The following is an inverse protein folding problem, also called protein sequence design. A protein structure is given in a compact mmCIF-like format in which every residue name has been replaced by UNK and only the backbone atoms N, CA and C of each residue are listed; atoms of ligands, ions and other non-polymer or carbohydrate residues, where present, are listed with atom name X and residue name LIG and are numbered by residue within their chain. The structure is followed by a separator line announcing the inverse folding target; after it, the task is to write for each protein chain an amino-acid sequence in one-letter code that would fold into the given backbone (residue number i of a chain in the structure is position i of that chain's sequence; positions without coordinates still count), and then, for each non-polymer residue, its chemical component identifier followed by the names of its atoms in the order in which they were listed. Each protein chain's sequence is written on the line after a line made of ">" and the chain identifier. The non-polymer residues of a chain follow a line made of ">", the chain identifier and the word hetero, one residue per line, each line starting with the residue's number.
data_IF_922625063772
#
_entry.id   IF_922625063772
#
_cell.length_a   1.000
_cell.length_b   1.000
_cell.length_c   1.000
_cell.angle_alpha   90.00
_cell.angle_beta   90.00
_cell.angle_gamma   90.00
#
_symmetry.space_group_name_H-M   'P 1'
#
loop_
_entity.id
_entity.type
_entity.pdbx_description
1 polymer ?
#
# COMPACT_ATOMS: atom_id res chain seq x y z
N UNK A 1 -6.42 -0.86 7.91
CA UNK A 1 -6.45 -2.97 6.89
C UNK A 1 -6.10 -3.66 8.17
N UNK A 2 -6.89 -4.60 7.52
CA UNK A 2 -6.94 -6.03 8.52
C UNK A 2 -5.76 -6.34 8.40
N UNK A 3 -5.09 -7.30 9.34
CA UNK A 3 -3.71 -7.99 9.43
C UNK A 3 -3.19 -8.78 8.43
N UNK A 4 -4.44 -9.40 7.76
CA UNK A 4 -3.91 -10.40 6.78
C UNK A 4 -3.31 -9.92 5.67
N UNK A 5 -3.14 -8.39 5.42
CA UNK A 5 -2.51 -8.26 4.34
C UNK A 5 -0.60 -7.69 4.70
N UNK A 6 -0.42 -7.29 6.04
CA UNK A 6 0.65 -7.35 6.86
C UNK A 6 0.78 -5.63 6.73
N UNK A 7 0.30 -5.04 6.28
CA UNK A 7 0.34 -3.56 6.10
C UNK A 7 0.31 -2.66 6.76
N UNK A 8 -0.22 -2.72 8.21
CA UNK A 8 -0.41 -1.49 8.80
C UNK A 8 1.05 -0.68 9.50
N UNK A 9 1.81 -1.57 9.41
CA UNK A 9 3.10 -0.65 10.23
C UNK A 9 3.89 -0.58 8.78
N UNK A 10 4.20 -1.10 7.97
CA UNK A 10 4.15 -0.31 6.21
C UNK A 10 3.76 0.81 5.37
N UNK A 11 2.60 1.40 5.83
CA UNK A 11 2.01 2.31 5.48
C UNK A 11 2.24 3.25 6.40
N UNK A 12 2.62 3.47 7.78
CA UNK A 12 2.76 4.32 8.71
C UNK A 12 4.33 4.87 8.36
N UNK A 13 5.04 3.66 7.94
CA UNK A 13 6.57 4.19 7.55
C UNK A 13 6.34 5.30 6.55
N UNK A 14 5.68 4.49 5.52
CA UNK A 14 5.61 5.52 4.27
C UNK A 14 5.00 7.23 4.63
N UNK A 15 4.11 7.05 4.94
CA UNK A 15 3.55 8.35 5.68
C UNK A 15 4.62 9.14 6.35
N UNK A 16 5.13 8.91 7.21
CA UNK A 16 6.12 9.49 7.72
C UNK A 16 7.21 10.14 7.12
N UNK A 17 7.86 9.55 6.39
CA UNK A 17 8.44 9.55 5.04
C UNK A 17 7.87 10.70 4.26
N UNK A 18 7.17 10.76 3.90
CA UNK A 18 6.42 11.88 3.23
C UNK A 18 6.17 13.18 3.98
N UNK A 19 5.71 12.84 5.03
CA UNK A 19 5.94 14.01 5.68
C UNK A 19 7.02 14.29 6.38
N UNK A 20 8.21 13.97 6.44
CA UNK A 20 9.10 14.57 6.91
C UNK A 20 9.58 15.60 5.76
N UNK A 21 9.52 14.43 4.08
CA UNK A 21 10.18 15.59 3.33
C UNK A 21 9.03 16.48 2.94
N UNK A 22 8.04 16.20 3.46
CA UNK A 22 7.48 17.99 3.32
C UNK A 22 7.78 19.34 4.41
N UNK A 23 7.89 18.44 5.68
CA UNK A 23 8.91 19.30 7.00
C UNK A 23 9.75 19.83 6.28
N UNK A 24 10.53 19.02 6.00
CA UNK A 24 12.30 19.51 5.14
C UNK A 24 11.93 20.81 4.33
N UNK A 25 10.92 20.18 3.38
CA UNK A 25 9.88 21.51 2.10
C UNK A 25 10.35 22.66 2.83
N UNK A 26 9.01 22.71 3.73
CA UNK A 26 8.62 24.11 3.83
C UNK A 26 9.64 24.53 4.90
N UNK A 27 10.49 23.93 5.90
CA UNK A 27 11.37 25.13 6.94
C UNK A 27 12.86 25.26 6.09
N UNK A 28 13.08 24.55 4.98
CA UNK A 28 14.46 24.91 4.44
C UNK A 28 13.64 25.57 3.11
N UNK A 29 13.02 25.86 2.25
CA UNK A 29 12.72 26.32 1.18
C UNK A 29 11.45 27.25 1.23
N UNK A 30 10.95 27.00 2.44
CA UNK A 30 10.33 28.14 2.33
C UNK A 30 8.30 27.43 1.52
N UNK A 31 8.56 26.34 1.19
CA UNK A 31 7.54 26.19 0.12
C UNK A 31 5.88 25.14 1.41
N UNK A 32 5.22 25.45 0.92
CA UNK A 32 4.14 24.49 1.17
C UNK A 32 3.55 23.45 0.23
N UNK A 33 4.45 23.28 -0.54
CA UNK A 33 3.62 22.50 -1.73
C UNK A 33 3.37 20.45 -1.47
N UNK A 34 4.79 20.28 -0.43
CA UNK A 34 4.89 19.44 -0.14
C UNK A 34 3.42 18.86 1.19
N UNK A 35 3.53 20.11 1.69
CA UNK A 35 2.37 20.17 3.00
C UNK A 35 1.05 19.84 2.07
N UNK A 36 0.99 20.66 1.15
CA UNK A 36 -0.65 20.92 0.52
C UNK A 36 -1.07 19.28 -0.40
N UNK A 37 0.32 18.66 -0.56
CA UNK A 37 -0.07 17.56 -1.54
C UNK A 37 -0.08 15.99 -0.83
N UNK A 38 0.43 16.15 0.86
CA UNK A 38 0.95 15.18 1.65
C UNK A 38 -0.18 14.00 1.68
N UNK A 39 -1.51 14.74 1.94
CA UNK A 39 -2.94 14.43 1.95
C UNK A 39 -2.83 12.76 0.79
N UNK A 40 -2.96 13.54 -0.34
CA UNK A 40 -3.38 13.04 -1.71
C UNK A 40 -2.05 12.05 -2.03
N UNK A 41 -0.87 11.94 -1.74
CA UNK A 41 0.00 11.02 -1.75
C UNK A 41 0.34 9.68 -1.04
N UNK A 42 -0.44 10.09 0.56
CA UNK A 42 0.08 9.54 1.27
C UNK A 42 -1.63 8.24 1.16
N UNK A 43 -2.98 8.82 0.77
CA UNK A 43 -3.93 8.08 0.01
C UNK A 43 -3.99 7.32 -1.19
N UNK A 44 -3.08 7.33 -2.04
CA UNK A 44 -3.15 6.69 -3.02
C UNK A 44 -1.95 5.73 -3.01
N UNK A 45 -1.51 5.30 -1.87
CA UNK A 45 -0.88 3.98 -0.97
C UNK A 45 -1.65 3.42 -0.20
N UNK A 46 -2.10 4.34 0.86
CA UNK A 46 -3.36 3.72 1.55
C UNK A 46 -4.61 3.01 0.96
N UNK A 47 -5.22 3.23 0.25
CA UNK A 47 -6.35 2.57 -0.89
C UNK A 47 -5.79 1.71 -1.70
N UNK A 48 -4.30 1.35 -2.33
CA UNK A 48 -3.74 0.31 -2.83
C UNK A 48 -3.67 -1.18 -1.53
N UNK A 49 -3.19 -0.70 -0.50
CA UNK A 49 -2.79 -1.36 0.75
C UNK A 49 -4.23 -1.81 1.17
N UNK A 50 -5.44 -0.71 1.21
CA UNK A 50 -6.29 -1.34 1.51
C UNK A 50 -6.76 -2.25 1.25
N UNK A 51 -7.11 -1.87 -0.55
CA UNK A 51 -7.34 -3.26 -1.50
C UNK A 51 -7.03 -4.54 -1.64
N UNK A 52 -5.18 -4.22 -1.23
CA UNK A 52 -4.92 -5.42 -0.89
C UNK A 52 -5.30 -6.56 -0.09
N UNK A 53 -5.08 -6.06 1.39
CA UNK A 53 -5.56 -6.65 2.64
C UNK A 53 -7.24 -6.99 2.65
N UNK A 54 -7.90 -6.35 2.31
CA UNK A 54 -9.43 -6.38 1.64
C UNK A 54 -9.85 -7.66 0.81
N UNK A 55 -8.84 -7.66 -0.47
CA UNK A 55 -9.14 -8.82 -0.78
C UNK A 55 -8.57 -10.33 -0.32
N UNK A 56 -7.52 -10.24 0.05
CA UNK A 56 -6.88 -11.31 0.85
C UNK A 56 -7.82 -11.83 2.02
N UNK A 57 -7.95 -10.69 2.66
CA UNK A 57 -9.25 -11.33 3.90
C UNK A 57 -10.21 -11.80 3.04
N UNK A 58 -10.89 -11.42 2.29
CA UNK A 58 -12.11 -12.19 1.81
C UNK A 58 -11.77 -13.54 1.10
N UNK A 59 -10.69 -13.42 0.45
CA UNK A 59 -10.03 -14.95 -0.20
C UNK A 59 -9.93 -15.95 0.52
N UNK A 60 -9.32 -15.29 1.58
CA UNK A 60 -8.76 -16.16 3.05
C UNK A 60 -9.77 -16.62 4.05
N UNK A 61 -10.93 -16.02 4.37
CA UNK A 61 -11.23 -16.11 5.47
C UNK A 61 -13.25 -16.57 5.28
N UNK A 62 -13.76 -17.46 5.83
CA UNK A 62 -15.30 -17.74 5.63
C UNK A 62 -16.42 -16.77 6.30
N UNK A 63 -17.13 -16.28 6.25
CA UNK A 63 -18.12 -15.09 6.88
C UNK A 63 -19.23 -16.03 6.34
N UNK A 64 -19.83 -16.10 7.93
CA UNK A 64 -21.20 -16.81 8.36
C UNK A 64 -22.48 -16.39 7.33
N UNK A 65 -22.22 -14.93 6.25
CA UNK A 65 -23.13 -14.63 5.79
C UNK A 65 -23.02 -15.28 4.08
N UNK A 66 -22.33 -16.30 4.17
CA UNK A 66 -21.30 -16.19 2.44
C UNK A 66 -22.63 -17.63 1.97
N UNK A 67 -22.54 -17.59 1.00
CA UNK A 67 -23.49 -18.71 0.21
C UNK A 67 -22.76 -19.66 -0.72
N UNK A 68 -23.16 -20.79 -0.86
CA UNK A 68 -22.18 -21.86 -1.63
C UNK A 68 -21.26 -21.14 -3.01
N UNK A 69 -22.39 -20.17 -3.42
CA UNK A 69 -22.19 -19.61 -4.80
C UNK A 69 -20.59 -19.27 -3.92
N UNK A 70 -20.92 -18.24 -3.31
CA UNK A 70 -19.63 -17.42 -3.39
C UNK A 70 -18.26 -18.21 -2.43
N UNK A 71 -18.36 -19.34 -1.95
CA UNK A 71 -17.31 -20.12 -1.48
C UNK A 71 -16.91 -20.95 -3.17
N UNK A 72 -17.96 -21.15 -3.39
CA UNK A 72 -17.16 -22.02 -5.51
C UNK A 72 -16.30 -20.66 -6.09
N UNK A 73 -16.57 -19.17 -5.76
CA UNK A 73 -15.96 -17.90 -6.93
C UNK A 73 -14.68 -18.04 -5.75
N UNK A 74 -14.85 -17.66 -4.52
CA UNK A 74 -13.52 -17.75 -3.44
C UNK A 74 -12.36 -18.96 -4.19
N UNK A 75 -13.32 -20.18 -4.62
CA UNK A 75 -12.08 -21.48 -4.70
C UNK A 75 -11.30 -21.12 -6.30
N UNK A 76 -12.19 -20.99 -7.40
CA UNK A 76 -12.23 -20.30 -8.18
C UNK A 76 -10.98 -19.13 -8.14
N UNK A 77 -11.42 -18.26 -7.72
CA UNK A 77 -10.28 -17.17 -7.15
C UNK A 77 -8.77 -17.43 -7.04
N UNK A 78 -8.90 -18.29 -6.49
CA UNK A 78 -6.93 -18.95 -5.73
C UNK A 78 -6.95 -20.20 -6.25
N UNK A 79 -7.66 -20.84 -7.54
CA UNK A 79 -7.15 -21.80 -8.28
C UNK A 79 -6.79 -20.79 -9.40
N UNK A 80 -7.15 -19.84 -9.86
CA UNK A 80 -6.47 -18.57 -10.77
C UNK A 80 -5.79 -17.81 -10.74
N UNK A 81 -5.47 -17.61 -9.34
CA UNK A 81 -4.58 -16.92 -8.78
C UNK A 81 -3.07 -17.58 -8.54
N UNK A 82 -3.27 -18.90 -7.98
CA UNK A 82 -1.65 -20.00 -7.65
C UNK A 82 -1.34 -20.21 -9.02
N UNK A 83 -2.48 -20.61 -10.10
CA UNK A 83 -2.28 -20.99 -11.18
C UNK A 83 -1.76 -20.80 -11.93
N UNK A 84 -1.65 -18.90 -12.09
CA UNK A 84 -1.22 -18.42 -12.99
C UNK A 84 0.02 -17.35 -12.82
N UNK A 85 0.70 -17.65 -14.00
CA UNK A 85 1.84 -16.75 -13.65
C UNK A 85 1.51 -14.84 -13.38
N UNK A 86 0.50 -14.55 -14.07
CA UNK A 86 -0.26 -13.17 -13.89
C UNK A 86 -0.91 -13.33 -12.37
N UNK A 87 -1.52 -13.83 -12.09
CA UNK A 87 -1.83 -13.70 -10.47
C UNK A 87 -1.34 -13.82 -9.64
N UNK A 88 0.06 -14.70 -9.55
CA UNK A 88 1.05 -14.98 -8.60
C UNK A 88 2.14 -13.65 -8.33
N UNK A 89 2.13 -12.93 -9.78
CA UNK A 89 2.97 -11.75 -9.82
C UNK A 89 1.99 -10.48 -9.06
N UNK A 90 1.01 -10.33 -9.59
CA UNK A 90 -0.07 -9.64 -8.77
C UNK A 90 -0.05 -9.59 -6.98
N UNK A 91 -0.18 -10.90 -6.71
CA UNK A 91 0.32 -11.59 -5.44
C UNK A 91 1.32 -11.36 -4.78
N UNK A 92 2.40 -11.08 -5.64
CA UNK A 92 3.17 -11.21 -4.95
C UNK A 92 4.38 -9.84 -4.62
N UNK A 93 3.90 -8.48 -5.65
CA UNK A 93 3.92 -7.15 -5.46
C UNK A 93 3.53 -6.45 -4.76
N UNK A 94 1.88 -7.03 -4.52
CA UNK A 94 1.24 -6.40 -3.82
C UNK A 94 1.69 -7.12 -2.45
N UNK A 95 2.48 -8.03 -1.88
CA UNK A 95 2.36 -8.51 -0.56
C UNK A 95 4.09 -8.32 -0.35
N UNK A 96 5.00 -7.80 -0.97
CA UNK A 96 6.53 -6.93 -0.90
C UNK A 96 5.90 -5.81 -0.85
N UNK A 97 4.95 -5.02 -1.16
CA UNK A 97 4.96 -3.55 -1.16
C UNK A 97 5.46 -2.91 -2.42
N UNK A 98 4.12 -1.80 -2.74
CA UNK A 98 4.15 -1.14 -3.90
C UNK A 98 5.45 -0.34 -4.13
N UNK A 99 6.44 0.45 -5.34
CA UNK A 99 7.40 1.49 -4.63
C UNK A 99 6.77 2.34 -3.69
N UNK A 100 7.78 3.36 -3.29
CA UNK A 100 7.67 4.63 -2.88
C UNK A 100 7.30 5.78 -3.57
N UNK A 101 6.81 6.55 -3.91
CA UNK A 101 7.14 7.89 -5.15
C UNK A 101 7.31 9.13 -3.94
N UNK A 102 8.81 8.43 -3.50
CA UNK A 102 9.73 9.79 -2.31
C UNK A 102 10.63 10.70 -3.45
N UNK A 103 10.73 12.21 -3.73
CA UNK A 103 11.56 12.76 -4.48
C UNK A 103 13.18 12.40 -3.62
N UNK A 104 13.39 11.69 -4.41
CA UNK A 104 15.04 12.16 -3.89
C UNK A 104 15.97 12.95 -3.56
N UNK A 105 15.74 13.45 -1.71
CA UNK A 105 16.35 13.99 -1.21
C UNK A 105 17.74 14.51 -1.42
N UNK A 106 18.43 15.14 -2.55
CA UNK A 106 19.66 15.23 -3.08
C UNK A 106 20.25 16.31 -2.22
N UNK A 107 19.52 17.25 -1.05
CA UNK A 107 20.32 17.99 0.00
C UNK A 107 21.02 17.91 0.99
N UNK A 108 21.54 16.79 1.07
CA UNK A 108 23.22 16.45 2.15
C UNK A 108 24.24 16.28 1.24
N UNK A 109 24.58 16.59 0.28
CA UNK A 109 25.73 16.68 -0.57
C UNK A 109 26.88 18.00 0.03
N UNK A 110 26.15 18.44 0.93
CA UNK A 110 27.15 19.77 1.15
C UNK A 110 27.23 19.90 3.05
N UNK A 111 27.11 19.45 3.64
CA UNK A 111 27.04 19.26 4.70
C UNK A 111 28.52 18.52 5.09
N UNK A 112 29.92 18.88 5.17
CA UNK A 112 31.35 18.82 5.47
C UNK A 112 31.84 19.68 5.15
#
# INVERSE_FOLDING_TARGET
>A
VPPTGAKGLNLAASDIAYLSSALVEYYAEGSEQGINEYSEKCLQRVWKAERFSWWMTHLLHRFETESEFDHKIKQAELSYVLGSIAGKTTLAENYVGLPYEIKQIDSFKHAS
#
